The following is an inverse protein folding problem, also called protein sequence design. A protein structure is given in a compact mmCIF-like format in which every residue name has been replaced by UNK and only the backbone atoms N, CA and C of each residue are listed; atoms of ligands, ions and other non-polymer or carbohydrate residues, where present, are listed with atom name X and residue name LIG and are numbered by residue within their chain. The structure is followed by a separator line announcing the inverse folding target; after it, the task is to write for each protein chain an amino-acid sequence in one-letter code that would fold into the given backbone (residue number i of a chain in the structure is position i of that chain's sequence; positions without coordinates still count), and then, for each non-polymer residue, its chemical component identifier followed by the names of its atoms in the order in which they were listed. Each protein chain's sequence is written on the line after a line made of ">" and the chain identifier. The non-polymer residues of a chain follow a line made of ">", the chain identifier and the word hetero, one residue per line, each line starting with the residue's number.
data_IF_049775860548
#
_entry.id   IF_049775860548
#
_cell.length_a   1.000
_cell.length_b   1.000
_cell.length_c   1.000
_cell.angle_alpha   90.00
_cell.angle_beta   90.00
_cell.angle_gamma   90.00
#
_symmetry.space_group_name_H-M   'P 1'
#
loop_
_entity.id
_entity.type
_entity.pdbx_description
1 polymer ?
#
# COMPACT_ATOMS: atom_id res chain seq x y z
N UNK A 1 1.72 -9.15 -0.70
CA UNK A 1 1.19 -10.19 -0.71
C UNK A 1 0.87 -10.57 0.57
N UNK A 2 -0.28 -11.10 0.57
CA UNK A 2 -0.92 -11.44 2.25
C UNK A 2 -1.46 -12.55 2.41
N UNK A 3 -0.81 -13.80 1.55
CA UNK A 3 -0.77 -15.30 0.97
C UNK A 3 -2.65 -15.53 0.58
N UNK A 4 -2.89 -17.00 0.64
CA UNK A 4 -4.20 -17.27 0.61
C UNK A 4 -4.57 -16.46 -0.57
N UNK A 5 -4.20 -16.43 -2.02
CA UNK A 5 -4.45 -15.45 -3.07
C UNK A 5 -5.42 -13.75 -2.66
N UNK A 6 -4.64 -13.26 -1.58
CA UNK A 6 -5.64 -11.83 -0.90
C UNK A 6 -4.03 -11.36 -1.30
N UNK A 7 -4.23 -9.45 -1.19
CA UNK A 7 -3.45 -8.66 -0.96
C UNK A 7 -3.78 -7.54 -0.02
N UNK A 8 -2.57 -7.44 0.20
CA UNK A 8 -2.71 -5.57 1.38
C UNK A 8 -2.74 -4.82 0.74
N UNK A 9 -3.55 -4.05 0.29
CA UNK A 9 -3.99 -3.02 -0.71
C UNK A 9 -4.29 -1.44 0.16
N UNK A 10 -3.73 -0.33 -0.86
CA UNK A 10 -4.31 0.69 -0.51
C UNK A 10 -4.17 1.40 -1.53
N UNK A 11 -5.35 2.19 -1.86
CA UNK A 11 -5.54 3.50 -3.10
C UNK A 11 -4.76 5.07 -2.69
N UNK A 12 -4.00 5.20 -3.55
CA UNK A 12 -3.48 6.63 -2.85
C UNK A 12 -3.17 7.58 -4.55
N UNK A 13 -3.62 8.69 -4.46
CA UNK A 13 -3.80 9.86 -5.51
C UNK A 13 -2.66 10.66 -5.21
N UNK A 14 -1.65 10.51 -6.23
CA UNK A 14 -0.25 11.71 -6.26
C UNK A 14 -1.04 13.10 -6.71
N UNK A 15 -0.45 13.63 -6.49
CA UNK A 15 -0.64 15.11 -7.34
C UNK A 15 0.72 15.63 -7.80
N UNK A 16 0.65 15.12 -9.12
CA UNK A 16 2.05 15.45 -9.92
C UNK A 16 2.54 17.36 -9.94
N UNK A 17 1.75 17.87 -9.41
CA UNK A 17 2.07 19.43 -9.26
C UNK A 17 2.48 19.87 -7.75
N UNK A 18 2.46 19.26 -7.33
CA UNK A 18 3.09 19.52 -5.46
C UNK A 18 4.12 18.33 -5.22
N UNK A 19 5.25 18.93 -4.23
CA UNK A 19 6.00 17.85 -3.85
C UNK A 19 5.55 16.99 -2.90
N UNK A 20 4.16 17.02 -2.19
CA UNK A 20 3.46 16.78 -1.50
C UNK A 20 3.46 14.92 -1.02
N UNK A 21 3.38 14.07 -0.84
CA UNK A 21 3.67 13.03 -0.20
C UNK A 21 1.75 12.50 -0.93
N UNK A 22 1.99 11.58 -1.85
CA UNK A 22 0.62 10.83 -2.51
C UNK A 22 -1.12 10.60 -0.99
N UNK A 23 -1.67 11.18 -1.40
CA UNK A 23 -2.54 11.43 -0.66
C UNK A 23 -3.95 10.23 -0.25
N UNK A 24 -3.68 9.36 0.79
CA UNK A 24 -4.48 8.08 0.45
C UNK A 24 -6.02 8.24 0.45
N UNK A 25 -6.65 7.37 -0.74
CA UNK A 25 -7.95 7.59 -1.08
C UNK A 25 -9.21 6.65 0.06
N UNK A 26 -8.77 5.63 0.46
CA UNK A 26 -9.19 4.65 1.27
C UNK A 26 -8.95 5.02 2.69
N UNK A 27 -10.04 4.57 3.27
CA UNK A 27 -9.99 4.54 4.86
C UNK A 27 -9.08 3.59 5.99
N UNK A 28 -8.50 3.33 5.18
CA UNK A 28 -7.80 2.19 5.79
C UNK A 28 -7.35 0.98 5.00
N UNK A 29 -5.94 0.19 5.30
CA UNK A 29 -5.28 -0.41 4.32
C UNK A 29 -6.36 -1.98 4.57
N UNK A 30 -6.57 -2.47 3.00
CA UNK A 30 -7.59 -3.82 3.29
C UNK A 30 -7.17 -5.20 2.43
N UNK A 31 -7.55 -5.93 3.28
CA UNK A 31 -7.51 -7.51 2.19
C UNK A 31 -8.20 -7.39 1.92
N UNK A 32 -7.73 -7.83 0.24
CA UNK A 32 -8.42 -7.83 -1.34
C UNK A 32 -8.26 -9.29 -1.38
N UNK A 33 -9.09 -10.38 -2.13
CA UNK A 33 -8.95 -11.44 -3.10
C UNK A 33 -7.98 -10.70 -4.09
N UNK A 34 -7.31 -11.41 -4.99
CA UNK A 34 -7.10 -10.87 -6.25
C UNK A 34 -7.31 -10.69 -7.42
N UNK A 35 -8.87 -11.51 -7.44
CA UNK A 35 -9.92 -10.95 -8.22
C UNK A 35 -10.38 -9.78 -8.32
N UNK A 36 -10.76 -9.42 -6.85
CA UNK A 36 -11.24 -8.05 -6.37
C UNK A 36 -10.64 -7.15 -6.44
N UNK A 37 -9.28 -7.17 -6.60
CA UNK A 37 -8.39 -6.22 -6.54
C UNK A 37 -8.09 -6.12 -8.37
N UNK A 38 -8.33 -6.85 -9.54
CA UNK A 38 -7.55 -7.04 -10.61
C UNK A 38 -9.19 -6.51 -11.08
N UNK A 39 -10.19 -6.03 -10.87
CA UNK A 39 -11.56 -5.84 -11.43
C UNK A 39 -11.55 -4.70 -10.39
N UNK A 40 -10.65 -3.85 -9.58
CA UNK A 40 -10.87 -2.55 -9.70
C UNK A 40 -10.49 -1.37 -9.92
N UNK A 41 -9.06 -2.02 -10.86
CA UNK A 41 -7.86 -1.05 -11.68
C UNK A 41 -8.66 -1.00 -12.96
N UNK A 42 -8.10 0.37 -12.94
CA UNK A 42 -8.17 0.93 -14.12
C UNK A 42 -7.81 1.47 -15.29
N UNK A 43 -7.71 1.90 -16.36
CA UNK A 43 -6.54 2.13 -17.30
C UNK A 43 -6.00 3.30 -16.89
N UNK A 44 -4.64 3.52 -16.63
CA UNK A 44 -3.94 4.56 -15.85
C UNK A 44 -3.38 4.48 -14.52
N UNK A 45 -4.11 3.39 -14.02
CA UNK A 45 -3.58 3.14 -12.84
C UNK A 45 -2.24 2.22 -12.45
N UNK A 46 -1.64 2.49 -11.74
CA UNK A 46 -0.01 3.03 -11.40
C UNK A 46 0.11 1.93 -10.51
N UNK A 47 0.86 0.21 -10.24
CA UNK A 47 0.80 -0.50 -9.40
C UNK A 47 1.78 -0.85 -8.67
N UNK A 48 1.93 -0.81 -7.90
CA UNK A 48 3.44 -0.91 -6.79
C UNK A 48 3.02 -1.85 -5.97
N UNK A 49 4.15 -2.98 -5.69
CA UNK A 49 4.36 -3.84 -4.28
C UNK A 49 4.35 -5.29 -4.89
N UNK A 50 5.42 -6.03 -3.67
CA UNK A 50 5.57 -7.29 -4.01
C UNK A 50 4.77 -8.11 -4.20
N UNK A 51 3.37 -7.92 -4.05
CA UNK A 51 2.06 -8.60 -4.03
C UNK A 51 1.86 -9.09 -5.49
N UNK A 52 1.98 -7.86 -6.63
CA UNK A 52 1.97 -7.65 -8.20
C UNK A 52 2.77 -9.30 -8.69
N UNK A 53 3.67 -9.56 -8.04
CA UNK A 53 5.03 -10.32 -8.72
C UNK A 53 3.98 -11.60 -9.67
N UNK A 54 2.77 -12.02 -8.64
CA UNK A 54 1.96 -13.53 -9.25
C UNK A 54 1.24 -13.04 -10.40
N UNK A 55 0.63 -11.66 -10.30
CA UNK A 55 -0.56 -11.24 -11.41
C UNK A 55 -0.19 -10.68 -11.84
N UNK A 56 1.26 -10.06 -12.88
CA UNK A 56 1.38 -9.07 -13.25
C UNK A 56 0.84 -9.61 -14.61
N UNK A 57 0.98 -10.71 -15.12
CA UNK A 57 0.13 -11.43 -16.45
C UNK A 57 -1.30 -11.34 -16.32
N UNK A 58 -2.05 -11.47 -15.36
CA UNK A 58 -3.56 -10.83 -15.69
C UNK A 58 -3.65 -9.04 -15.31
N UNK A 59 -2.78 -8.05 -15.52
CA UNK A 59 -3.22 -6.89 -15.20
C UNK A 59 -4.37 -6.44 -16.10
N UNK A 60 -5.59 -5.95 -16.22
CA UNK A 60 -6.31 -5.31 -17.21
C UNK A 60 -5.50 -4.37 -18.15
N UNK A 61 -5.84 -4.27 -19.20
CA UNK A 61 -4.92 -3.35 -20.62
C UNK A 61 -4.71 -1.78 -20.13
N UNK A 62 -3.63 -1.08 -19.77
CA UNK A 62 -3.70 -0.31 -19.81
C UNK A 62 -3.20 0.20 -18.06
N UNK A 63 -3.41 -0.50 -16.93
CA UNK A 63 -2.80 -0.33 -16.16
C UNK A 63 -1.15 -0.40 -15.94
N UNK A 64 -0.52 0.19 -15.75
CA UNK A 64 0.64 0.64 -15.31
C UNK A 64 1.93 0.14 -14.29
N UNK A 65 2.41 -1.08 -14.57
CA UNK A 65 3.75 -1.11 -13.30
C UNK A 65 4.25 -0.57 -13.23
N UNK A 66 4.54 -0.42 -11.83
CA UNK A 66 5.61 0.70 -11.45
C UNK A 66 7.10 -0.47 -11.65
N UNK A 67 8.34 0.40 -11.80
CA UNK A 67 9.37 0.29 -12.14
C UNK A 67 10.11 -0.67 -10.88
N UNK A 68 10.53 -1.66 -11.23
CA UNK A 68 11.43 -2.59 -10.19
C UNK A 68 11.80 -2.33 -8.89
N UNK A 69 12.51 -0.98 -8.88
CA UNK A 69 13.31 -0.41 -7.61
C UNK A 69 11.66 0.00 -6.86
N UNK A 70 11.11 0.02 -7.34
CA UNK A 70 9.62 0.61 -6.22
C UNK A 70 8.61 -0.41 -5.97
N UNK A 71 8.92 -1.67 -6.11
CA UNK A 71 8.09 -2.44 -5.76
C UNK A 71 8.05 -3.16 -4.32
N UNK A 72 9.61 -3.16 -3.70
CA UNK A 72 9.11 -2.86 -2.48
C UNK A 72 9.59 -1.54 -1.90
N UNK A 73 8.95 -1.75 -0.42
CA UNK A 73 9.17 -0.44 0.39
C UNK A 73 10.72 -0.28 0.75
N UNK A 74 11.32 1.38 0.74
CA UNK A 74 12.62 1.72 1.00
C UNK A 74 12.79 2.57 2.02
N UNK A 75 13.70 2.48 2.90
CA UNK A 75 14.23 3.06 4.10
C UNK A 75 14.48 4.70 3.63
N UNK A 76 14.88 4.74 3.03
CA UNK A 76 14.87 6.51 2.84
C UNK A 76 13.58 6.98 2.29
N UNK A 77 12.81 6.52 1.71
CA UNK A 77 11.93 7.05 1.55
C UNK A 77 11.23 7.53 2.71
N UNK A 78 10.89 6.41 3.60
CA UNK A 78 10.13 6.08 4.61
C UNK A 78 10.91 7.24 5.47
N UNK A 79 12.11 7.20 5.36
CA UNK A 79 12.66 8.75 6.65
C UNK A 79 12.25 9.49 6.26
N UNK A 80 12.18 10.34 4.91
CA UNK A 80 11.83 11.30 3.91
C UNK A 80 10.21 11.63 4.09
N UNK A 81 9.80 10.65 4.57
CA UNK A 81 7.84 10.64 5.14
C UNK A 81 8.17 11.08 6.80
N UNK A 82 8.87 10.36 7.43
CA UNK A 82 8.78 10.76 8.56
C UNK A 82 9.24 12.31 9.42
N UNK A 83 10.48 12.21 8.28
CA UNK A 83 11.16 14.42 8.72
C UNK A 83 9.73 15.22 8.64
N UNK A 84 9.15 14.93 7.26
CA UNK A 84 7.81 16.31 7.08
C UNK A 84 6.95 15.76 7.99
N UNK A 85 6.41 14.98 8.84
CA UNK A 85 5.41 14.71 9.94
C UNK A 85 6.18 15.17 11.21
N UNK A 86 7.16 15.22 11.42
CA UNK A 86 8.10 15.60 12.37
C UNK A 86 8.22 17.02 11.99
N UNK A 87 8.27 17.53 11.35
CA UNK A 87 8.36 19.06 10.62
C UNK A 87 7.38 19.41 10.99
N UNK A 88 5.88 18.97 10.99
CA UNK A 88 4.26 19.54 11.00
C UNK A 88 4.43 19.37 12.72
N UNK A 89 4.97 18.78 13.50
CA UNK A 89 4.76 18.83 15.01
C UNK A 89 4.36 17.06 15.17
N UNK A 90 4.10 16.32 14.25
CA UNK A 90 3.24 14.96 14.19
C UNK A 90 4.72 13.90 14.85
N UNK A 91 4.21 13.20 16.09
CA UNK A 91 5.17 12.30 16.64
C UNK A 91 4.25 11.24 17.42
N UNK A 92 4.86 9.98 16.98
CA UNK A 92 3.94 9.12 18.11
C UNK A 92 4.87 8.81 19.19
N UNK A 93 4.39 8.87 20.11
CA UNK A 93 4.82 7.76 21.25
C UNK A 93 5.10 5.97 21.61
N UNK A 94 7.03 5.96 21.84
CA UNK A 94 7.32 5.00 21.40
C UNK A 94 6.80 3.93 22.38
N UNK A 95 6.45 4.20 23.74
CA UNK A 95 5.42 3.44 24.77
C UNK A 95 4.00 2.92 23.59
N UNK A 96 3.10 3.77 23.40
CA UNK A 96 1.75 3.45 22.43
C UNK A 96 2.10 2.82 20.99
N UNK A 97 3.73 3.13 20.16
CA UNK A 97 3.81 2.83 18.93
C UNK A 97 3.12 1.22 18.99
N UNK A 98 2.10 0.78 17.87
CA UNK A 98 1.98 -0.30 17.88
C UNK A 98 1.74 -1.16 16.73
N UNK A 99 2.50 -2.32 15.86
CA UNK A 99 2.07 -2.66 14.92
C UNK A 99 0.35 -2.42 14.04
N UNK A 100 0.30 -1.97 12.79
CA UNK A 100 -1.27 -2.16 12.46
C UNK A 100 -1.35 -3.35 11.69
N UNK A 101 -1.85 -4.67 12.04
CA UNK A 101 -2.35 -5.61 11.81
C UNK A 101 -3.39 -5.75 10.80
N UNK A 102 -3.25 -5.96 9.72
CA UNK A 102 -4.31 -5.83 8.73
C UNK A 102 -5.47 -7.50 8.59
N UNK A 103 -4.55 -8.35 9.13
CA UNK A 103 -5.25 -9.54 9.23
C UNK A 103 -5.01 -9.92 10.70
N UNK A 104 -6.34 -10.17 11.21
CA UNK A 104 -6.19 -10.78 12.99
C UNK A 104 -5.46 -11.66 12.70
N UNK A 105 -4.82 -12.04 14.13
CA UNK A 105 -4.06 -13.96 14.15
C UNK A 105 -5.16 -14.58 14.39
N UNK A 106 -4.28 -16.09 14.48
CA UNK A 106 -5.02 -17.03 13.74
C UNK A 106 -6.25 -17.59 15.35
N UNK A 107 -5.63 -16.73 16.35
CA UNK A 107 -6.12 -16.93 17.55
C UNK A 107 -7.79 -16.29 17.61
N UNK A 108 -7.66 -14.75 17.16
CA UNK A 108 -9.06 -13.88 17.00
C UNK A 108 -9.88 -14.32 15.76
N UNK A 109 -8.96 -14.91 14.70
CA UNK A 109 -9.90 -15.93 13.80
C UNK A 109 -10.94 -17.53 14.21
N UNK A 110 -10.43 -17.53 15.40
CA UNK A 110 -10.82 -18.98 16.19
C UNK A 110 -11.93 -18.61 16.86
N UNK A 111 -12.19 -17.56 17.47
CA UNK A 111 -13.59 -17.19 18.45
C UNK A 111 -14.71 -17.41 17.92
#
# INVERSE_FOLDING_TARGET
>A
DAQRKELFAGRYHSNERTAEPPRRLDDGQTILTADSWLESLQPGDVVSGSGLIRWKDQLPTGVIVAPAECLEPDALTIGQLALREHDVGRRDDLWTFSPLYIRPSYADEKK
#
